data_IF_890410912726
#
_entry.id   IF_890410912726
#
_cell.length_a   1.000
_cell.length_b   1.000
_cell.length_c   1.000
_cell.angle_alpha   90.00
_cell.angle_beta   90.00
_cell.angle_gamma   90.00
#
_symmetry.space_group_name_H-M   'P 1'
#
loop_
_entity.id
_entity.type
_entity.pdbx_description
1 polymer ?
#
# COMPACT_ATOMS: atom_id res chain seq x y z
N UNK A 1 -9.70 6.43 -34.08
CA UNK A 1 -9.31 6.60 -32.19
C UNK A 1 -9.63 5.53 -31.44
N UNK A 2 -7.92 5.12 -31.23
CA UNK A 2 -7.98 3.69 -30.37
C UNK A 2 -8.11 3.76 -29.12
N UNK A 3 -9.56 2.66 -29.09
CA UNK A 3 -9.95 2.62 -27.65
C UNK A 3 -8.69 2.12 -26.60
N UNK A 4 -8.37 3.22 -25.75
CA UNK A 4 -7.69 2.25 -24.91
C UNK A 4 -8.76 1.50 -24.05
N UNK A 5 -8.50 -0.26 -24.10
CA UNK A 5 -8.56 -1.13 -22.94
C UNK A 5 -9.56 -0.94 -21.46
N UNK A 6 -9.89 -0.11 -20.94
CA UNK A 6 -9.94 -0.18 -19.65
C UNK A 6 -9.55 -0.88 -19.04
N UNK A 7 -8.57 -1.20 -18.51
CA UNK A 7 -7.88 -2.57 -17.49
C UNK A 7 -9.07 -2.42 -16.31
N UNK A 8 -9.86 -3.66 -16.43
CA UNK A 8 -10.45 -3.46 -15.43
C UNK A 8 -9.67 -3.53 -13.82
N UNK A 9 -9.89 -2.58 -12.99
CA UNK A 9 -9.61 -2.69 -11.70
C UNK A 9 -10.16 -3.95 -10.99
N UNK A 10 -9.08 -4.88 -10.46
CA UNK A 10 -9.74 -6.16 -9.73
C UNK A 10 -10.09 -6.13 -8.43
N UNK A 11 -10.83 -5.96 -7.61
CA UNK A 11 -10.69 -5.66 -5.98
C UNK A 11 -11.64 -6.29 -5.56
N UNK A 12 -11.33 -7.42 -4.63
CA UNK A 12 -11.82 -7.60 -3.81
C UNK A 12 -11.96 -7.18 -2.59
N UNK A 13 -13.61 -8.17 -1.80
CA UNK A 13 -14.08 -7.27 -0.57
C UNK A 13 -13.93 -8.39 0.13
N UNK A 14 -13.35 -7.98 1.54
CA UNK A 14 -12.28 -8.87 2.19
C UNK A 14 -13.59 -8.06 3.81
N UNK A 15 -13.74 -9.25 5.18
CA UNK A 15 -14.03 -9.09 5.55
C UNK A 15 -12.99 -8.84 6.80
N UNK A 16 -12.31 -8.21 7.85
CA UNK A 16 -11.56 -8.36 8.84
C UNK A 16 -11.51 -9.08 9.82
N UNK A 17 -11.24 -9.05 10.84
CA UNK A 17 -10.85 -9.95 12.11
C UNK A 17 -12.34 -9.29 12.79
N UNK A 18 -12.20 -7.80 13.03
CA UNK A 18 -12.62 -6.99 13.55
C UNK A 18 -14.94 -7.18 13.06
N UNK A 19 -14.48 -7.39 12.12
CA UNK A 19 -16.12 -7.42 11.17
C UNK A 19 -16.21 -5.87 10.08
N UNK A 20 -15.08 -5.56 9.84
CA UNK A 20 -15.01 -4.31 9.10
C UNK A 20 -14.84 -4.61 7.57
N UNK A 21 -15.35 -4.60 6.62
CA UNK A 21 -15.69 -4.65 5.54
C UNK A 21 -14.47 -4.01 4.45
N UNK A 22 -13.27 -4.37 3.92
CA UNK A 22 -12.38 -3.74 3.32
C UNK A 22 -12.18 -3.92 1.67
N UNK A 23 -11.78 -3.27 1.18
CA UNK A 23 -11.33 -3.44 -0.05
C UNK A 23 -9.82 -3.77 -0.34
N UNK A 24 -9.46 -4.80 -0.86
CA UNK A 24 -8.31 -5.27 -1.13
C UNK A 24 -8.27 -5.23 -2.70
N UNK A 25 -7.31 -4.15 -3.06
CA UNK A 25 -6.99 -4.24 -4.77
C UNK A 25 -5.56 -4.92 -4.80
N UNK A 26 -5.04 -5.30 -6.45
CA UNK A 26 -4.72 -6.42 -6.82
C UNK A 26 -3.10 -5.39 -7.71
N UNK A 27 -3.45 -3.92 -7.64
CA UNK A 27 -3.04 -2.84 -8.84
C UNK A 27 -2.56 -1.55 -8.15
N UNK A 28 -1.35 -1.05 -8.30
CA UNK A 28 -1.38 0.59 -7.46
C UNK A 28 -2.29 1.29 -8.09
N UNK A 29 -2.87 1.53 -9.55
CA UNK A 29 -3.88 2.27 -10.05
C UNK A 29 -5.33 2.35 -9.48
N UNK A 30 -5.47 0.88 -9.18
CA UNK A 30 -7.22 1.31 -8.38
C UNK A 30 -7.07 1.88 -6.96
N UNK A 31 -6.18 1.10 -6.39
CA UNK A 31 -5.13 1.45 -5.00
C UNK A 31 -5.67 3.26 -4.57
N UNK A 32 -4.54 3.85 -5.61
CA UNK A 32 -4.56 5.28 -5.57
C UNK A 32 -6.23 6.15 -5.93
N UNK A 33 -6.60 5.73 -6.87
CA UNK A 33 -7.88 6.42 -7.44
C UNK A 33 -8.89 5.91 -6.36
N UNK A 34 -9.17 5.21 -5.48
CA UNK A 34 -9.74 4.51 -4.63
C UNK A 34 -9.43 6.11 -3.33
N UNK A 35 -8.14 5.84 -2.88
CA UNK A 35 -8.09 7.12 -2.01
C UNK A 35 -8.14 8.47 -2.32
N UNK A 36 -7.47 8.63 -3.41
CA UNK A 36 -8.16 9.86 -4.20
C UNK A 36 -9.67 10.38 -4.04
N UNK A 37 -10.28 9.36 -4.36
CA UNK A 37 -12.00 9.39 -4.46
C UNK A 37 -12.62 9.90 -3.31
N UNK A 38 -11.90 8.88 -2.25
CA UNK A 38 -12.47 8.79 -1.26
C UNK A 38 -11.44 10.00 -0.09
N UNK A 39 -10.97 10.81 -0.80
CA UNK A 39 -10.35 12.02 -0.54
C UNK A 39 -11.61 12.94 -0.56
N UNK A 40 -11.92 13.05 -2.30
CA UNK A 40 -12.51 13.96 -2.52
C UNK A 40 -14.11 14.07 -2.42
N UNK A 41 -14.72 12.81 -1.58
CA UNK A 41 -15.69 12.61 -0.98
C UNK A 41 -16.13 12.93 0.25
N UNK A 42 -15.03 13.41 0.97
CA UNK A 42 -14.89 14.08 2.27
C UNK A 42 -14.37 12.65 3.45
N UNK A 43 -14.22 11.71 3.34
CA UNK A 43 -14.09 10.64 4.09
C UNK A 43 -12.48 9.83 4.45
N UNK A 44 -12.09 10.90 4.20
CA UNK A 44 -10.17 10.85 4.13
C UNK A 44 -9.84 10.56 5.44
N UNK A 45 -10.54 10.45 6.54
CA UNK A 45 -10.31 10.52 7.87
C UNK A 45 -10.71 8.78 8.35
N UNK A 46 -11.36 8.34 7.77
CA UNK A 46 -11.89 6.71 7.89
C UNK A 46 -11.94 6.00 6.31
N UNK A 47 -10.56 5.80 6.26
CA UNK A 47 -10.30 4.72 5.03
C UNK A 47 -9.95 3.51 5.90
N UNK A 48 -10.49 2.38 5.21
CA UNK A 48 -9.02 1.36 5.20
C UNK A 48 -9.47 0.27 4.13
N UNK A 49 -8.30 0.37 3.38
CA UNK A 49 -7.91 -0.33 2.31
C UNK A 49 -6.49 -1.50 2.37
N UNK A 50 -6.72 -2.39 1.64
CA UNK A 50 -5.54 -2.97 1.47
C UNK A 50 -5.24 -3.02 -0.59
N UNK A 51 -3.59 -3.54 -0.09
CA UNK A 51 -3.13 -3.99 -1.87
C UNK A 51 -2.13 -4.91 -1.93
N UNK A 52 -2.46 -6.01 -2.46
CA UNK A 52 -1.51 -7.03 -2.47
C UNK A 52 -0.88 -7.40 -3.55
N UNK A 53 0.04 -6.92 -3.82
CA UNK A 53 1.05 -7.07 -5.71
C UNK A 53 2.48 -8.17 -5.40
N UNK A 54 2.75 -8.04 -6.55
CA UNK A 54 4.35 -8.07 -7.09
C UNK A 54 4.71 -6.94 -7.08
N UNK A 55 6.07 -6.48 -6.74
CA UNK A 55 6.31 -5.46 -6.84
C UNK A 55 7.35 -5.39 -8.12
N UNK A 56 7.08 -4.25 -9.04
CA UNK A 56 7.53 -4.29 -10.90
C UNK A 56 8.80 -5.02 -10.87
N UNK A 57 9.70 -4.87 -9.54
CA UNK A 57 10.84 -5.20 -9.75
C UNK A 57 11.25 -6.65 -10.04
N UNK A 58 10.30 -7.33 -9.26
CA UNK A 58 10.32 -9.11 -8.82
C UNK A 58 9.44 -9.63 -10.58
N UNK A 59 8.65 -8.91 -11.04
CA UNK A 59 7.84 -9.12 -12.19
C UNK A 59 8.46 -8.85 -13.44
N UNK A 60 9.64 -8.07 -13.34
CA UNK A 60 10.72 -7.87 -14.40
C UNK A 60 11.67 -8.58 -14.65
N UNK A 61 12.21 -8.86 -12.98
CA UNK A 61 13.44 -10.06 -12.88
C UNK A 61 12.60 -11.47 -13.37
N UNK A 62 11.43 -11.79 -13.49
CA UNK A 62 10.44 -13.73 -13.63
C UNK A 62 9.57 -13.06 -15.12
N UNK A 63 10.30 -12.39 -15.94
CA UNK A 63 9.60 -12.12 -17.06
C UNK A 63 8.16 -11.90 -17.13
N UNK A 64 7.61 -11.15 -16.41
CA UNK A 64 6.12 -10.72 -16.26
C UNK A 64 5.59 -11.81 -16.41
N UNK A 65 5.68 -13.05 -15.23
CA UNK A 65 5.40 -14.20 -14.90
C UNK A 65 5.35 -14.64 -13.61
N UNK A 66 4.57 -14.48 -12.86
CA UNK A 66 4.31 -14.57 -11.26
C UNK A 66 4.82 -16.38 -10.98
N UNK A 67 4.54 -16.79 -12.07
CA UNK A 67 5.02 -18.76 -11.76
C UNK A 67 6.56 -19.02 -12.39
N UNK A 68 7.33 -17.61 -12.12
CA UNK A 68 8.84 -18.04 -12.98
C UNK A 68 9.27 -17.05 -11.77
N UNK A 69 8.60 -16.51 -10.62
CA UNK A 69 9.50 -15.74 -9.64
C UNK A 69 9.87 -16.96 -9.49
N UNK A 70 11.41 -16.58 -8.94
CA UNK A 70 12.23 -17.24 -8.05
C UNK A 70 11.94 -17.74 -6.19
N UNK A 71 11.65 -18.77 -6.09
CA UNK A 71 11.52 -19.13 -4.87
C UNK A 71 12.79 -18.24 -3.51
N UNK A 72 13.56 -17.46 -4.31
CA UNK A 72 14.85 -16.67 -3.45
C UNK A 72 14.21 -15.21 -3.21
N UNK A 73 13.25 -15.02 -3.86
CA UNK A 73 12.74 -13.43 -4.24
C UNK A 73 11.66 -13.04 -3.04
N UNK A 74 12.30 -13.41 -1.87
CA UNK A 74 11.81 -13.33 -0.45
C UNK A 74 12.26 -12.30 0.75
N UNK A 75 11.65 -12.74 1.81
CA UNK A 75 11.91 -11.37 2.48
C UNK A 75 13.45 -12.17 3.35
N UNK A 76 14.07 -13.08 3.25
CA UNK A 76 15.07 -13.73 3.49
C UNK A 76 16.51 -13.00 2.34
N UNK A 77 16.04 -12.40 1.51
CA UNK A 77 16.60 -11.84 0.31
C UNK A 77 16.95 -10.41 0.43
N UNK A 78 18.37 -9.99 0.46
CA UNK A 78 18.83 -8.51 1.28
C UNK A 78 18.41 -7.94 -0.18
N UNK A 79 18.66 -8.59 -1.59
CA UNK A 79 18.63 -7.74 -2.55
C UNK A 79 17.08 -7.36 -2.95
N UNK A 80 15.83 -8.76 -2.71
CA UNK A 80 14.98 -8.04 -2.87
C UNK A 80 14.43 -7.27 -1.73
N UNK A 81 14.58 -7.27 -0.24
CA UNK A 81 14.05 -6.31 0.81
C UNK A 81 14.51 -5.05 0.29
N UNK A 82 16.00 -4.30 0.10
CA UNK A 82 16.31 -3.32 -0.66
C UNK A 82 15.83 -2.87 -1.62
N UNK A 83 15.65 -3.47 -2.73
CA UNK A 83 14.66 -3.12 -3.96
C UNK A 83 13.22 -3.11 -3.77
N UNK A 84 12.24 -3.55 -2.68
CA UNK A 84 11.19 -3.50 -2.18
C UNK A 84 11.42 -2.08 -1.67
N UNK A 85 12.25 -1.94 -0.34
CA UNK A 85 12.09 -1.20 0.40
C UNK A 85 12.35 0.69 -0.56
N UNK A 86 13.34 0.39 -1.61
CA UNK A 86 13.26 1.31 -3.08
C UNK A 86 12.06 2.01 -3.72
N UNK A 87 10.94 0.61 -3.90
CA UNK A 87 10.30 0.83 -4.87
C UNK A 87 9.00 1.73 -3.66
N UNK A 88 9.01 0.96 -2.59
CA UNK A 88 7.77 1.91 -1.39
C UNK A 88 8.83 3.69 -1.32
N UNK A 89 9.89 3.79 -0.91
CA UNK A 89 9.54 5.20 -0.52
C UNK A 89 9.76 5.87 -2.42
N UNK A 90 9.80 5.49 -3.32
CA UNK A 90 9.99 6.15 -4.53
C UNK A 90 8.41 6.51 -5.39
N UNK A 91 7.81 5.44 -5.13
CA UNK A 91 6.53 4.72 -5.68
C UNK A 91 5.29 4.79 -4.76
N UNK A 92 4.94 4.05 -3.58
CA UNK A 92 4.30 3.87 -3.22
C UNK A 92 3.73 4.96 -2.18
N UNK A 93 4.50 5.10 -1.17
CA UNK A 93 4.43 6.83 -0.54
C UNK A 93 4.36 7.51 -1.04
N UNK A 94 4.74 7.70 -2.64
CA UNK A 94 4.40 9.62 -3.57
C UNK A 94 3.24 9.04 -3.76
N UNK A 95 2.81 7.95 -4.33
CA UNK A 95 1.31 7.79 -4.69
C UNK A 95 0.28 7.98 -3.66
N UNK A 96 0.50 7.49 -2.27
CA UNK A 96 -0.36 8.03 -1.31
C UNK A 96 -0.65 9.60 -0.79
N UNK A 97 0.53 10.14 -1.01
CA UNK A 97 0.56 11.23 -0.75
C UNK A 97 -0.63 12.32 -1.71
N UNK A 98 -0.38 11.88 -2.89
CA UNK A 98 -1.07 12.53 -4.30
C UNK A 98 -1.93 12.21 -4.15
N UNK A 99 -2.83 11.13 -3.36
CA UNK A 99 -4.09 10.65 -3.63
C UNK A 99 -4.97 11.48 -2.26
N UNK A 100 -4.28 11.76 -1.14
CA UNK A 100 -3.92 12.15 0.17
C UNK A 100 -3.96 14.31 -0.31
N UNK A 101 -3.81 14.54 -1.78
CA UNK A 101 -3.60 15.78 -1.70
C UNK A 101 -2.68 16.50 -1.01
N UNK A 102 -1.80 15.90 -0.58
CA UNK A 102 0.01 16.57 0.43
C UNK A 102 0.90 15.73 -0.08
N UNK A 103 1.17 16.38 -1.30
CA UNK A 103 2.47 15.66 -2.03
C UNK A 103 3.96 16.18 -1.05
N UNK A 104 3.66 17.30 -0.04
CA UNK A 104 5.30 17.67 0.70
C UNK A 104 5.05 16.87 2.39
N UNK A 105 3.91 16.01 2.31
CA UNK A 105 3.56 14.98 3.35
C UNK A 105 5.12 14.68 3.76
N UNK A 106 5.13 14.19 5.32
CA UNK A 106 6.32 13.68 5.72
C UNK A 106 6.08 12.73 6.86
N UNK A 107 6.21 11.29 6.52
CA UNK A 107 5.91 10.55 7.70
C UNK A 107 6.95 10.43 8.58
N UNK A 108 6.64 10.84 9.65
CA UNK A 108 7.60 11.26 11.28
C UNK A 108 7.55 10.05 11.81
N UNK A 109 6.63 9.02 12.03
CA UNK A 109 6.39 8.10 12.25
C UNK A 109 7.48 6.76 11.96
N UNK A 110 8.17 6.36 11.73
CA UNK A 110 8.72 4.96 10.68
C UNK A 110 9.26 4.05 11.72
N UNK A 111 9.01 2.46 11.26
CA UNK A 111 10.32 1.35 12.10
C UNK A 111 9.94 0.77 10.99
N UNK A 112 10.58 -0.30 11.13
CA UNK A 112 11.39 -1.63 10.28
C UNK A 112 11.13 -2.71 11.34
N UNK A 113 10.12 -3.76 11.55
CA UNK A 113 10.35 -4.69 12.37
C UNK A 113 10.55 -6.37 11.21
N UNK A 114 11.56 -6.59 11.61
CA UNK A 114 11.94 -7.58 10.69
C UNK A 114 11.82 -9.48 12.00
N UNK A 115 11.12 -10.45 11.82
CA UNK A 115 11.18 -11.75 12.22
C UNK A 115 11.39 -12.44 11.26
N UNK A 116 11.83 -14.10 11.60
CA UNK A 116 12.06 -15.16 10.54
C UNK A 116 11.16 -14.86 9.60
N UNK A 117 9.67 -14.58 9.63
CA UNK A 117 8.95 -14.99 8.78
C UNK A 117 8.90 -13.78 8.01
N UNK A 118 8.67 -12.62 8.33
CA UNK A 118 8.36 -11.47 7.27
C UNK A 118 9.06 -10.28 8.00
N UNK A 119 9.14 -8.68 7.18
CA UNK A 119 9.38 -7.44 7.45
C UNK A 119 8.23 -7.04 7.43
N UNK A 120 7.95 -6.10 8.27
CA UNK A 120 7.42 -5.11 8.40
C UNK A 120 7.45 -3.67 8.53
N UNK A 121 7.67 -2.74 7.41
CA UNK A 121 7.77 -1.42 7.17
C UNK A 121 6.39 -0.73 8.06
N UNK A 122 6.17 0.30 8.88
CA UNK A 122 5.37 0.84 9.23
C UNK A 122 5.73 2.12 9.03
N UNK A 123 4.83 3.39 8.42
CA UNK A 123 4.92 4.44 8.09
C UNK A 123 4.01 5.49 8.71
N UNK A 124 3.51 6.28 9.34
CA UNK A 124 2.22 7.06 10.47
C UNK A 124 2.82 8.07 10.27
N UNK A 125 1.57 9.07 9.85
CA UNK A 125 1.71 10.88 9.98
C UNK A 125 0.25 10.56 10.74
N UNK A 126 0.36 11.93 11.71
CA UNK A 126 -0.80 13.21 11.98
C UNK A 126 -0.87 14.18 11.10
N UNK A 127 -1.88 14.30 10.58
CA UNK A 127 -2.28 15.26 9.85
C UNK A 127 -3.46 16.29 9.58
N UNK A 128 -4.16 17.19 8.75
CA UNK A 128 -5.31 17.48 8.72
C UNK A 128 -5.52 17.87 7.74
N UNK A 129 -6.91 17.42 7.16
CA UNK A 129 -7.46 18.19 6.04
C UNK A 129 -9.20 18.63 6.35
N UNK A 130 -9.37 19.53 5.32
CA UNK A 130 -11.28 20.37 5.89
C UNK A 130 -10.82 20.75 7.14
N UNK A 131 -9.82 20.98 8.12
CA UNK A 131 -10.29 21.45 8.92
C UNK A 131 -10.30 19.92 10.33
N UNK A 132 -10.62 19.28 9.67
CA UNK A 132 -10.35 17.83 10.24
C UNK A 132 -8.76 16.84 11.09
N UNK A 133 -8.33 16.99 12.37
CA UNK A 133 -7.15 16.26 12.10
C UNK A 133 -7.60 14.51 12.15
N UNK A 134 -6.20 13.75 11.97
CA UNK A 134 -6.86 12.56 11.31
C UNK A 134 -5.05 11.66 11.49
N UNK A 135 -5.01 10.83 11.18
CA UNK A 135 -4.00 9.61 11.48
C UNK A 135 -3.82 8.65 9.95
N UNK A 136 -2.81 9.02 9.45
CA UNK A 136 -2.52 7.98 8.49
C UNK A 136 -1.45 6.75 9.06
N UNK A 137 -1.72 5.87 8.75
CA UNK A 137 -1.06 4.66 8.95
C UNK A 137 -0.74 3.56 7.84
N UNK A 138 0.47 3.65 7.29
CA UNK A 138 0.92 2.62 6.14
C UNK A 138 1.86 1.45 6.19
N UNK A 139 1.16 0.17 6.81
CA UNK A 139 1.81 -1.05 6.97
C UNK A 139 2.33 -1.83 5.59
N UNK A 140 3.69 -1.92 5.50
CA UNK A 140 3.69 -2.66 4.19
C UNK A 140 4.57 -3.86 4.62
N UNK A 141 4.19 -4.88 4.59
CA UNK A 141 4.44 -6.36 4.80
C UNK A 141 5.03 -7.53 3.21
N UNK A 142 6.35 -7.82 3.40
CA UNK A 142 6.95 -8.61 2.57
C UNK A 142 7.10 -10.41 3.64
N UNK A 143 6.58 -11.36 2.97
CA UNK A 143 7.15 -12.52 3.72
C UNK A 143 8.23 -13.54 3.27
N UNK A 144 8.52 -14.66 3.93
CA UNK A 144 9.62 -15.46 3.52
C UNK A 144 9.26 -16.37 2.48
N UNK A 145 7.84 -16.75 2.32
CA UNK A 145 7.10 -17.62 1.85
C UNK A 145 6.84 -17.43 0.04
N UNK A 146 6.59 -16.05 -0.13
CA UNK A 146 6.56 -15.23 -1.83
C UNK A 146 7.07 -14.31 -1.96
N UNK A 147 7.33 -13.59 -2.90
CA UNK A 147 7.46 -12.33 -3.30
C UNK A 147 6.42 -11.66 -3.39
N UNK A 148 5.17 -11.79 -2.71
CA UNK A 148 3.78 -11.10 -2.83
C UNK A 148 4.27 -10.10 -1.36
N UNK A 149 3.61 -8.57 -1.84
CA UNK A 149 3.87 -7.53 -0.79
C UNK A 149 2.16 -7.16 -0.45
N UNK A 150 2.03 -6.76 0.44
CA UNK A 150 0.85 -6.58 1.32
C UNK A 150 0.49 -5.55 1.78
N UNK A 151 -0.04 -4.63 1.23
CA UNK A 151 0.05 -3.38 1.65
C UNK A 151 -1.24 -2.73 2.54
N UNK A 152 -1.15 -2.57 4.00
CA UNK A 152 -2.52 -1.99 4.97
C UNK A 152 -2.62 -0.45 4.56
N UNK A 153 -3.69 0.36 4.27
CA UNK A 153 -3.64 1.77 4.71
C UNK A 153 -4.44 1.67 5.39
N UNK A 154 -4.77 2.50 6.42
CA UNK A 154 -6.20 2.77 7.39
C UNK A 154 -5.80 4.43 7.83
N UNK A 155 -6.69 5.29 7.96
CA UNK A 155 -7.13 6.51 8.43
C UNK A 155 -7.80 6.51 9.64
N UNK A 156 -7.59 7.16 10.92
CA UNK A 156 -8.47 7.56 11.72
C UNK A 156 -8.37 8.63 12.17
N UNK A 157 -9.50 9.54 12.97
CA UNK A 157 -9.78 10.86 13.22
C UNK A 157 -8.30 10.48 14.87
N UNK A 158 -7.96 12.03 14.60
CA UNK A 158 -7.37 12.37 16.21
C UNK A 158 -7.43 12.87 16.85
N UNK A 159 -7.51 12.81 18.08
CA UNK A 159 -8.77 13.62 18.96
C UNK A 159 -10.18 13.63 18.93
N UNK A 160 -10.92 13.07 18.39
CA UNK A 160 -12.24 12.50 18.67
C UNK A 160 -12.54 12.48 20.24
N UNK A 161 -13.29 13.08 20.95
CA UNK A 161 -13.53 13.14 22.24
C UNK A 161 -15.44 12.50 21.74
#
# INVERSE_FOLDING_TARGET
MTKKDKKEVKVQTVTTEDGETVKVFEDLQGFETFIANETEDDDFDHLHCKLNYYPPFVLHESHEDPEKISDAANSHSKKFVRHLHQHIEKHLLKDIKQAVRKPELKFHEKSKEETFDKITWHYGEETEYHGRPFKIDVQVVCTHEDAMVFVDYKTHPVGAN
#
